data_IF_891055931682
#
_entry.id   IF_891055931682
#
_cell.length_a   1.000
_cell.length_b   1.000
_cell.length_c   1.000
_cell.angle_alpha   90.00
_cell.angle_beta   90.00
_cell.angle_gamma   90.00
#
_symmetry.space_group_name_H-M   'P 1'
#
loop_
_entity.id
_entity.type
_entity.pdbx_description
1 polymer ?
#
# COMPACT_ATOMS: atom_id res chain seq x y z
N UNK A 1 -18.33 4.01 -6.61
CA UNK A 1 -16.87 4.13 -5.52
C UNK A 1 -17.50 3.40 -4.38
N UNK A 2 -17.86 4.12 -3.26
CA UNK A 2 -17.79 3.90 -1.74
C UNK A 2 -19.03 2.11 -2.11
N UNK A 3 -20.03 2.12 -2.83
CA UNK A 3 -20.37 0.35 -2.52
C UNK A 3 -19.26 -0.18 -2.93
N UNK A 4 -18.05 0.00 -2.89
CA UNK A 4 -17.22 -1.03 -2.93
C UNK A 4 -15.95 -1.07 -1.83
N UNK A 5 -16.09 -0.02 -1.19
CA UNK A 5 -15.35 0.00 0.17
C UNK A 5 -16.11 -0.78 1.29
N UNK A 6 -14.87 -1.80 2.14
CA UNK A 6 -15.64 -2.06 3.84
C UNK A 6 -15.25 -1.24 5.07
N UNK A 7 -15.74 -1.40 5.51
CA UNK A 7 -15.34 -0.93 6.85
C UNK A 7 -13.76 -0.69 6.60
N UNK A 8 -13.31 0.15 7.46
CA UNK A 8 -12.23 -0.04 8.02
C UNK A 8 -11.95 -1.12 9.10
N UNK A 9 -10.72 -2.24 8.92
CA UNK A 9 -10.91 -3.56 9.34
C UNK A 9 -10.48 -3.56 10.74
N UNK A 10 -11.13 -4.25 11.74
CA UNK A 10 -10.51 -4.59 13.20
C UNK A 10 -8.97 -4.49 13.51
N UNK A 11 -9.06 -3.73 14.34
CA UNK A 11 -7.20 -3.85 14.98
C UNK A 11 -6.89 -5.11 14.92
N UNK A 12 -5.63 -5.96 14.18
CA UNK A 12 -5.14 -6.79 13.96
C UNK A 12 -5.08 -7.69 12.51
N UNK A 13 -5.85 -6.91 11.77
CA UNK A 13 -5.63 -7.87 10.01
C UNK A 13 -4.36 -6.98 9.73
N UNK A 14 -3.79 -8.05 8.87
CA UNK A 14 -2.27 -8.04 8.33
C UNK A 14 -2.32 -7.19 6.95
N UNK A 15 -1.45 -6.23 7.33
CA UNK A 15 -1.62 -5.53 6.43
C UNK A 15 -0.18 -5.61 5.60
N UNK A 16 -0.14 -5.80 4.58
CA UNK A 16 0.98 -5.65 3.70
C UNK A 16 2.11 -4.93 3.70
N UNK A 17 3.43 -5.26 4.82
CA UNK A 17 4.19 -4.05 4.88
C UNK A 17 4.52 -3.24 3.85
N UNK A 18 5.37 -3.49 2.81
CA UNK A 18 5.52 -2.76 1.80
C UNK A 18 4.42 -1.49 1.10
N UNK A 19 2.85 -1.72 2.14
CA UNK A 19 1.92 -0.40 1.24
C UNK A 19 1.55 0.15 2.52
N UNK A 20 2.06 0.36 3.48
CA UNK A 20 2.46 1.27 4.92
C UNK A 20 3.58 1.68 4.50
N UNK A 21 3.76 3.29 4.41
CA UNK A 21 4.73 4.33 4.71
C UNK A 21 4.61 4.14 6.22
N UNK A 22 3.99 4.52 6.46
CA UNK A 22 4.66 4.99 7.95
C UNK A 22 3.06 4.65 8.98
N UNK A 23 3.23 4.71 10.18
CA UNK A 23 1.95 4.45 11.32
C UNK A 23 2.18 5.72 12.08
N UNK A 24 1.22 6.70 12.09
CA UNK A 24 1.64 8.34 13.07
C UNK A 24 0.18 7.97 13.86
N UNK A 25 0.77 7.59 15.28
CA UNK A 25 -0.04 7.60 16.76
C UNK A 25 -0.28 8.90 16.86
N UNK A 26 -1.53 9.02 17.46
CA UNK A 26 -2.26 10.43 17.54
C UNK A 26 -3.24 9.82 19.29
N UNK A 27 -3.35 10.95 19.73
CA UNK A 27 -4.41 10.45 21.05
C UNK A 27 -5.35 9.85 21.02
N UNK A 28 -6.10 9.65 20.05
CA UNK A 28 -7.13 8.77 20.05
C UNK A 28 -7.16 7.64 18.89
N UNK A 29 -6.02 7.31 18.41
CA UNK A 29 -5.34 6.26 17.41
C UNK A 29 -4.47 6.05 17.02
N UNK A 30 -4.38 5.49 15.58
CA UNK A 30 -3.35 5.79 14.18
C UNK A 30 -3.94 5.88 13.36
N UNK A 31 -3.33 6.67 12.52
CA UNK A 31 -3.21 7.06 11.36
C UNK A 31 -2.60 5.94 10.53
N UNK A 32 -3.07 5.14 9.61
CA UNK A 32 -2.03 4.84 8.52
C UNK A 32 -2.08 5.40 7.11
N UNK A 33 -0.53 5.45 6.95
CA UNK A 33 -0.10 6.40 5.79
C UNK A 33 0.30 5.68 4.42
N UNK A 34 -0.23 5.33 3.74
CA UNK A 34 -0.24 4.02 1.83
C UNK A 34 1.07 4.90 2.00
N UNK A 35 1.53 3.89 1.36
CA UNK A 35 2.88 4.06 0.33
C UNK A 35 1.77 3.79 -0.96
N UNK A 36 1.02 4.84 -1.84
CA UNK A 36 0.61 4.84 -2.85
C UNK A 36 1.16 4.52 -4.01
N UNK A 37 2.87 5.26 -4.10
CA UNK A 37 3.88 4.18 -5.26
C UNK A 37 3.87 2.91 -5.40
N UNK A 38 4.38 2.53 -4.02
CA UNK A 38 4.07 1.09 -3.86
C UNK A 38 2.49 0.25 -4.00
N UNK A 39 1.79 0.97 -3.82
CA UNK A 39 0.26 0.23 -4.33
C UNK A 39 -0.12 0.47 -5.58
N UNK A 40 0.34 1.47 -6.42
CA UNK A 40 0.05 1.52 -7.68
C UNK A 40 1.04 0.67 -8.55
N UNK A 41 2.08 0.33 -8.01
CA UNK A 41 3.21 -0.02 -9.08
C UNK A 41 3.08 -1.99 -9.07
N UNK A 42 2.36 -2.51 -7.99
CA UNK A 42 1.91 -3.60 -7.59
C UNK A 42 0.69 -3.56 -8.43
N UNK A 43 -0.54 -2.85 -8.36
CA UNK A 43 -1.35 -3.05 -9.08
C UNK A 43 -1.62 -2.83 -10.78
N UNK A 44 -0.34 -2.16 -11.16
CA UNK A 44 -0.40 -1.45 -12.87
C UNK A 44 0.97 -2.27 -13.47
N UNK A 45 1.25 -3.56 -12.83
CA UNK A 45 2.59 -3.80 -13.50
C UNK A 45 4.09 -3.25 -13.74
N UNK A 46 3.56 -1.89 -13.29
CA UNK A 46 5.53 -1.40 -13.31
C UNK A 46 6.42 -1.62 -12.43
N UNK A 47 6.04 -2.63 -11.47
CA UNK A 47 6.99 -3.09 -10.56
C UNK A 47 8.24 -3.99 -11.50
N UNK A 48 7.62 -4.04 -12.60
CA UNK A 48 9.09 -5.20 -13.37
C UNK A 48 9.34 -5.24 -15.00
N UNK A 49 8.91 -4.17 -14.93
CA UNK A 49 9.37 -3.01 -16.68
C UNK A 49 10.98 -2.55 -16.48
N UNK A 50 11.51 -2.80 -15.29
CA UNK A 50 12.55 -2.45 -14.98
C UNK A 50 14.22 -3.29 -15.30
N UNK A 51 13.83 -4.10 -15.64
CA UNK A 51 14.70 -5.29 -15.59
C UNK A 51 15.02 -6.15 -16.77
N UNK A 52 14.39 -5.97 -17.48
CA UNK A 52 15.00 -6.26 -19.42
C UNK A 52 15.44 -5.20 -19.80
N UNK A 53 16.75 -4.91 -19.22
CA UNK A 53 17.44 -3.86 -20.33
C UNK A 53 19.04 -4.63 -19.90
N UNK A 54 19.10 -6.16 -20.62
CA UNK A 54 20.08 -6.70 -20.99
C UNK A 54 20.44 -6.50 -22.27
N UNK A 55 21.69 -5.25 -22.40
CA UNK A 55 22.53 -5.16 -23.44
C UNK A 55 23.71 -6.17 -24.28
N UNK A 56 22.94 -6.83 -24.86
CA UNK A 56 23.63 -7.66 -25.67
C UNK A 56 23.56 -7.24 -26.96
#
# INVERSE_FOLDING_TARGET
AESASEEPPAVGMRWRRQFVRTLVRRDDGVVVLPDLHAIFAAHLGIGELGRTGEVA
#
